data_IF_496396277014
#
_entry.id   IF_496396277014
#
_cell.length_a   1.000
_cell.length_b   1.000
_cell.length_c   1.000
_cell.angle_alpha   90.00
_cell.angle_beta   90.00
_cell.angle_gamma   90.00
#
_symmetry.space_group_name_H-M   'P 1'
#
loop_
_entity.id
_entity.type
_entity.pdbx_description
1 polymer ?
#
# COMPACT_ATOMS: atom_id res chain seq x y z
N UNK A 1 -27.43 -5.37 8.16
CA UNK A 1 -26.91 -4.61 8.35
C UNK A 1 -25.39 -4.76 8.58
N UNK A 2 -24.92 -5.81 8.04
CA UNK A 2 -24.06 -7.36 8.88
C UNK A 2 -22.62 -7.30 8.17
N UNK A 3 -22.82 -6.73 6.80
CA UNK A 3 -21.47 -7.93 5.98
C UNK A 3 -20.21 -6.55 6.04
N UNK A 4 -20.36 -5.51 5.92
CA UNK A 4 -19.70 -4.24 6.13
C UNK A 4 -18.29 -4.42 7.29
N UNK A 5 -18.39 -4.97 7.92
CA UNK A 5 -17.80 -4.84 8.74
C UNK A 5 -16.43 -5.96 8.71
N UNK A 6 -16.63 -7.44 8.24
CA UNK A 6 -16.02 -8.59 8.14
C UNK A 6 -15.16 -8.36 6.70
N UNK A 7 -15.38 -7.28 5.69
CA UNK A 7 -14.75 -6.78 4.92
C UNK A 7 -13.73 -6.17 4.84
N UNK A 8 -13.84 -5.46 5.53
CA UNK A 8 -12.64 -4.58 6.41
C UNK A 8 -11.33 -4.76 6.88
N UNK A 9 -11.52 -5.78 7.95
CA UNK A 9 -10.64 -6.52 8.83
C UNK A 9 -10.02 -7.95 7.40
N UNK A 10 -10.33 -8.24 6.44
CA UNK A 10 -10.46 -9.68 5.71
C UNK A 10 -9.51 -8.42 4.73
N UNK A 11 -9.76 -7.42 4.69
CA UNK A 11 -9.01 -6.64 3.25
C UNK A 11 -7.35 -6.18 3.89
N UNK A 12 -7.75 -5.33 5.54
CA UNK A 12 -6.59 -5.17 6.00
C UNK A 12 -5.62 -6.43 6.42
N UNK A 13 -6.07 -7.61 6.68
CA UNK A 13 -5.88 -8.57 7.08
C UNK A 13 -4.69 -9.08 5.66
N UNK A 14 -5.14 -9.18 4.36
CA UNK A 14 -4.97 -9.30 3.03
C UNK A 14 -3.68 -8.38 2.68
N UNK A 15 -3.87 -6.85 2.70
CA UNK A 15 -2.57 -6.25 2.82
C UNK A 15 -1.07 -6.22 3.77
N UNK A 16 -1.34 -7.14 4.89
CA UNK A 16 -0.33 -7.27 5.69
C UNK A 16 0.33 -8.65 5.52
N UNK A 17 -0.37 -9.84 4.65
CA UNK A 17 0.04 -10.98 4.28
C UNK A 17 0.44 -10.66 2.71
N UNK A 18 0.47 -9.59 1.98
CA UNK A 18 1.03 -8.84 0.51
C UNK A 18 2.26 -8.51 0.92
N UNK A 19 2.06 -6.91 2.25
CA UNK A 19 3.68 -6.99 2.52
C UNK A 19 4.39 -7.70 2.67
N UNK A 20 4.50 -8.60 3.36
CA UNK A 20 5.16 -9.68 4.39
C UNK A 20 5.54 -10.74 3.03
N UNK A 21 4.73 -11.20 2.02
CA UNK A 21 4.95 -11.53 0.66
C UNK A 21 6.18 -10.77 -0.14
N UNK A 22 5.51 -9.42 -0.27
CA UNK A 22 6.65 -8.57 -0.99
C UNK A 22 8.05 -8.53 -0.03
N UNK A 23 7.71 -8.55 0.86
CA UNK A 23 9.43 -8.47 1.74
C UNK A 23 10.14 -9.53 1.48
N UNK A 24 9.21 -10.75 1.54
CA UNK A 24 10.07 -11.94 1.07
C UNK A 24 10.58 -11.92 0.11
N UNK A 25 9.87 -11.60 -0.88
CA UNK A 25 10.44 -11.56 -2.29
C UNK A 25 11.61 -10.54 -2.86
N UNK A 26 11.24 -9.60 -2.30
CA UNK A 26 11.96 -7.91 -2.55
C UNK A 26 13.11 -8.16 -1.61
N UNK A 27 13.36 -8.45 -0.79
CA UNK A 27 13.56 -8.04 0.79
C UNK A 27 13.52 -6.86 1.45
N UNK A 28 13.75 -6.95 2.75
CA UNK A 28 13.50 -5.44 3.29
C UNK A 28 13.96 -4.67 3.33
N UNK A 29 13.97 -3.28 2.11
CA UNK A 29 14.99 -2.55 1.89
C UNK A 29 14.85 -1.44 2.75
N UNK A 30 15.47 -0.98 4.00
CA UNK A 30 15.68 -0.41 4.80
C UNK A 30 16.28 1.23 3.95
N UNK A 31 17.20 1.42 3.32
CA UNK A 31 17.09 2.29 2.58
C UNK A 31 15.70 3.24 1.92
N UNK A 32 15.35 2.44 1.24
CA UNK A 32 14.03 2.34 0.45
C UNK A 32 12.97 3.36 1.11
N UNK A 33 12.81 2.97 2.75
CA UNK A 33 11.48 2.95 3.78
C UNK A 33 12.07 4.49 4.32
N UNK A 34 13.73 4.45 4.36
CA UNK A 34 14.35 5.95 5.14
C UNK A 34 14.00 7.03 4.16
N UNK A 35 13.93 6.51 2.61
CA UNK A 35 13.34 8.02 1.52
C UNK A 35 11.97 8.07 1.46
N UNK A 36 11.37 6.94 1.69
CA UNK A 36 9.99 7.16 2.23
C UNK A 36 9.79 8.38 2.83
N UNK A 37 10.28 8.19 4.30
CA UNK A 37 9.60 8.55 5.51
C UNK A 37 10.45 10.00 5.55
N UNK A 38 11.31 10.87 4.40
CA UNK A 38 12.57 11.70 4.12
C UNK A 38 11.53 12.66 3.20
N UNK A 39 10.35 12.04 2.49
CA UNK A 39 9.92 12.83 1.50
C UNK A 39 9.51 13.58 2.34
N UNK A 40 9.11 14.95 1.73
CA UNK A 40 7.83 16.69 1.81
C UNK A 40 6.64 15.71 1.23
N UNK A 41 5.78 15.67 2.43
CA UNK A 41 3.85 15.02 1.87
C UNK A 41 3.47 16.53 1.94
N UNK A 42 2.77 16.59 0.87
CA UNK A 42 1.63 17.88 0.73
C UNK A 42 0.50 17.89 1.19
N UNK A 43 -0.51 18.80 1.82
CA UNK A 43 -1.81 18.37 1.70
C UNK A 43 -2.42 18.16 0.86
N UNK A 44 -3.44 17.27 0.29
CA UNK A 44 -4.47 17.00 -0.52
C UNK A 44 -6.00 17.46 0.09
N UNK A 45 -6.77 17.95 -0.47
CA UNK A 45 -8.17 18.32 -0.20
C UNK A 45 -9.07 17.30 0.46
N UNK A 46 -8.50 16.20 0.24
CA UNK A 46 -9.17 14.94 0.53
C UNK A 46 -8.35 14.30 1.86
N UNK A 47 -6.68 14.54 2.16
CA UNK A 47 -5.99 13.90 3.35
C UNK A 47 -5.07 14.79 3.56
N UNK A 48 -4.59 14.78 4.57
CA UNK A 48 -3.40 15.75 5.09
C UNK A 48 -2.25 15.03 5.34
N UNK A 49 -1.47 15.66 4.89
CA UNK A 49 0.23 14.93 4.97
C UNK A 49 -0.06 14.19 6.33
N UNK A 50 -0.05 14.82 7.61
CA UNK A 50 0.14 14.04 8.87
C UNK A 50 -0.82 12.62 8.21
N UNK A 51 -1.67 12.43 7.91
CA UNK A 51 -2.30 10.88 7.97
C UNK A 51 -1.77 9.93 7.14
N UNK A 52 -1.00 10.53 6.51
CA UNK A 52 -0.07 9.73 4.96
C UNK A 52 0.94 9.59 5.86
N UNK A 53 1.71 10.43 7.06
CA UNK A 53 2.76 10.05 7.55
C UNK A 53 2.18 8.49 8.29
N UNK A 54 1.30 8.85 9.36
CA UNK A 54 1.08 7.89 9.96
C UNK A 54 0.96 7.04 9.48
N UNK A 55 -0.14 6.68 8.05
CA UNK A 55 -0.20 5.58 7.63
C UNK A 55 1.32 5.17 6.69
N UNK A 56 2.10 5.93 6.35
CA UNK A 56 3.71 5.44 5.91
C UNK A 56 4.01 4.29 7.20
N UNK A 57 4.10 5.02 8.32
CA UNK A 57 4.75 4.46 9.64
C UNK A 57 4.21 2.78 9.82
N UNK A 58 2.33 2.40 9.64
CA UNK A 58 1.66 1.65 9.49
C UNK A 58 2.19 0.58 8.71
N UNK A 59 2.57 0.93 7.30
CA UNK A 59 2.72 -0.10 6.35
C UNK A 59 4.13 -0.42 6.63
N UNK A 60 5.15 0.79 6.71
CA UNK A 60 6.73 0.35 7.28
C UNK A 60 6.93 -1.25 8.36
N UNK A 61 5.88 -1.22 9.47
CA UNK A 61 5.57 -2.03 10.40
C UNK A 61 5.41 -3.52 9.57
N UNK A 62 4.17 -3.13 8.50
CA UNK A 62 3.84 -4.65 8.41
C UNK A 62 4.23 -5.21 7.28
N UNK A 63 5.58 -4.63 6.66
CA UNK A 63 7.14 -5.27 6.08
C UNK A 63 7.66 -5.99 6.87
N UNK A 64 7.15 -6.76 8.55
CA UNK A 64 7.89 -7.70 8.82
C UNK A 64 7.20 -9.12 8.67
N UNK A 65 7.95 -10.01 8.45
CA UNK A 65 7.58 -11.41 8.32
C UNK A 65 6.73 -12.03 8.72
N UNK A 66 5.50 -11.86 8.43
CA UNK A 66 4.50 -12.99 9.05
C UNK A 66 4.66 -14.25 8.19
N UNK A 67 3.70 -15.33 8.90
CA UNK A 67 3.38 -16.66 8.19
C UNK A 67 2.76 -16.33 6.66
N UNK A 68 3.45 -16.80 5.83
CA UNK A 68 2.79 -16.47 4.30
C UNK A 68 1.49 -17.39 3.79
N UNK A 69 0.25 -16.92 4.50
CA UNK A 69 -1.15 -17.33 3.82
C UNK A 69 -1.50 -16.72 2.84
N UNK A 70 -2.29 -17.74 1.75
CA UNK A 70 -3.30 -17.39 1.18
C UNK A 70 -3.66 -15.67 1.00
N UNK A 71 -3.89 -15.27 0.00
CA UNK A 71 -4.91 -13.67 -0.13
C UNK A 71 -6.18 -14.18 -0.25
N UNK A 72 -7.02 -13.76 0.43
CA UNK A 72 -8.71 -14.08 0.34
C UNK A 72 -8.92 -13.10 -0.20
N UNK A 73 -8.91 -12.31 -0.74
CA UNK A 73 -9.97 -11.09 -1.14
C UNK A 73 -9.21 -10.63 -2.90
N UNK A 74 -8.05 -10.21 -2.78
CA UNK A 74 -7.52 -10.48 -4.41
C UNK A 74 -6.19 -11.24 -4.72
N UNK A 75 -5.87 -11.67 -5.38
CA UNK A 75 -4.23 -12.39 -6.31
C UNK A 75 -3.83 -11.10 -5.94
N UNK A 76 -1.94 -11.89 -5.93
CA UNK A 76 -0.93 -10.92 -6.29
C UNK A 76 -0.87 -10.18 -7.70
N UNK A 77 -1.26 -11.09 -8.33
CA UNK A 77 -1.71 -10.81 -9.84
C UNK A 77 -2.53 -9.64 -9.96
N UNK A 78 -3.65 -9.71 -9.48
CA UNK A 78 -4.89 -8.56 -9.29
C UNK A 78 -4.49 -7.26 -8.80
N UNK A 79 -3.56 -7.18 -8.03
CA UNK A 79 -3.19 -6.26 -7.09
C UNK A 79 -2.11 -5.59 -7.97
N UNK A 80 -0.80 -6.18 -8.68
CA UNK A 80 -0.44 -5.44 -9.66
C UNK A 80 -1.10 -5.10 -10.36
N UNK A 81 -2.11 -5.51 -11.39
CA UNK A 81 -2.16 -4.73 -12.40
C UNK A 81 -3.41 -3.51 -11.81
N UNK A 82 -3.71 -3.62 -10.73
CA UNK A 82 -4.15 -2.44 -10.13
C UNK A 82 -3.19 -1.53 -10.19
N UNK A 83 -2.26 -1.48 -9.70
CA UNK A 83 -0.60 -0.48 -9.10
C UNK A 83 -0.62 0.07 -10.44
N UNK A 84 -0.08 -0.92 -11.52
CA UNK A 84 0.13 -0.57 -12.68
C UNK A 84 -0.88 0.34 -13.66
N UNK A 85 -2.35 0.12 -13.70
CA UNK A 85 -3.43 0.88 -13.91
C UNK A 85 -3.55 2.28 -13.35
N UNK A 86 -3.27 2.42 -12.02
CA UNK A 86 -2.93 3.73 -11.29
C UNK A 86 -2.32 4.45 -11.62
N UNK A 87 -0.70 3.80 -11.92
CA UNK A 87 0.87 4.51 -12.34
C UNK A 87 0.55 4.89 -13.49
N UNK A 88 -0.40 4.37 -14.49
CA UNK A 88 -0.60 4.84 -15.92
C UNK A 88 -1.55 5.78 -16.01
N UNK A 89 -2.64 5.66 -15.24
CA UNK A 89 -3.88 7.17 -14.96
C UNK A 89 -2.93 7.90 -14.41
N UNK A 90 -2.57 8.30 -13.77
CA UNK A 90 -1.95 9.04 -12.89
C UNK A 90 -0.46 9.66 -13.88
N UNK A 91 -0.01 8.76 -14.48
CA UNK A 91 0.88 9.71 -16.06
C UNK A 91 0.28 10.24 -16.87
N UNK A 92 -1.01 9.64 -17.22
CA UNK A 92 -1.75 10.26 -18.12
C UNK A 92 -2.60 11.54 -17.86
N UNK A 93 -2.86 11.75 -16.75
CA UNK A 93 -3.35 12.79 -15.69
C UNK A 93 -2.37 13.99 -15.44
N UNK A 94 -1.34 13.71 -15.17
CA UNK A 94 0.12 14.68 -15.81
C UNK A 94 0.34 14.88 -16.58
N UNK A 95 0.34 14.33 -17.61
CA UNK A 95 1.03 14.97 -18.96
C UNK A 95 -0.22 15.66 -19.42
N UNK A 96 -1.56 15.64 -19.12
CA UNK A 96 -2.58 16.22 -20.04
C UNK A 96 -2.88 17.73 -19.05
N UNK A 97 -2.37 17.76 -18.32
CA UNK A 97 -2.02 18.96 -17.30
C UNK A 97 -0.59 20.32 -17.76
N UNK A 98 -0.15 19.70 -18.63
CA UNK A 98 0.83 20.70 -19.20
C UNK A 98 0.70 20.41 -20.77
#
# INVERSE_FOLDING_TARGET
MEHKENFYFTYQEDFRRLNSKLAKTYGKNQSMFQSLLNQSIEDLDEVSGDKVVKLLFEVISDFTLHEVKPLTVFTLDQMVGYIESASKKGAIAIRSYY
#
